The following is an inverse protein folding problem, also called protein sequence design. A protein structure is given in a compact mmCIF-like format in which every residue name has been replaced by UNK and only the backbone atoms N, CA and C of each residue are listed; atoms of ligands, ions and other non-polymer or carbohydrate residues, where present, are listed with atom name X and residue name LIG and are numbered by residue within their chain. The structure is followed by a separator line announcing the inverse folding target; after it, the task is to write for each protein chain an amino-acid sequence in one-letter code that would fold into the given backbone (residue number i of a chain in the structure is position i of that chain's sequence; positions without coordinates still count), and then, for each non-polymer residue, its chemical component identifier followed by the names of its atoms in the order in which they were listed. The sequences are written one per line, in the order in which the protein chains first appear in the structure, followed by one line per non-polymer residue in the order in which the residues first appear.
data_IF_134842898809
#
_entry.id   IF_134842898809
#
_cell.length_a   1.000
_cell.length_b   1.000
_cell.length_c   1.000
_cell.angle_alpha   90.00
_cell.angle_beta   90.00
_cell.angle_gamma   90.00
#
_symmetry.space_group_name_H-M   'P 1'
#
loop_
_entity.id
_entity.type
_entity.pdbx_description
1 polymer ?
#
# COMPACT_ATOMS: atom_id res chain seq x y z
N UNK A 1 9.93 -8.21 3.68
CA UNK A 1 11.50 -6.79 3.96
C UNK A 1 11.67 -6.48 2.06
N UNK A 2 11.41 -5.34 2.64
CA UNK A 2 12.19 -4.35 1.23
C UNK A 2 13.09 -4.02 1.34
N UNK A 3 13.84 -3.58 -0.18
CA UNK A 3 14.80 -2.75 0.19
C UNK A 3 15.01 -2.22 -1.19
N UNK A 4 15.55 -0.87 -1.26
CA UNK A 4 16.00 0.03 -2.44
C UNK A 4 17.19 -0.07 -2.66
N UNK A 5 18.02 0.22 -3.72
CA UNK A 5 18.97 0.46 -3.85
C UNK A 5 19.27 1.44 -5.11
N UNK A 6 19.91 3.02 -4.86
CA UNK A 6 20.27 3.91 -6.74
C UNK A 6 19.26 4.05 -7.41
N UNK A 7 17.95 3.95 -6.35
CA UNK A 7 16.35 4.35 -7.53
C UNK A 7 16.49 5.74 -7.99
N UNK A 8 15.74 5.84 -9.16
CA UNK A 8 15.56 6.44 -10.04
C UNK A 8 14.40 6.57 -10.76
N UNK A 9 13.77 7.65 -11.35
CA UNK A 9 12.47 7.81 -11.91
C UNK A 9 12.65 9.04 -12.77
N UNK A 10 12.28 9.07 -14.26
CA UNK A 10 12.57 10.04 -15.11
C UNK A 10 11.06 10.08 -15.83
N UNK A 11 10.42 11.26 -15.86
CA UNK A 11 8.92 10.60 -16.25
C UNK A 11 8.94 11.71 -17.85
N UNK A 12 8.49 10.83 -18.54
CA UNK A 12 8.87 11.47 -20.48
C UNK A 12 9.30 12.96 -21.06
N UNK A 13 8.05 13.37 -19.84
CA UNK A 13 8.08 15.08 -20.22
C UNK A 13 7.77 15.94 -19.05
N UNK A 14 8.56 15.57 -17.89
CA UNK A 14 8.16 16.07 -16.42
C UNK A 14 9.48 15.89 -15.78
N UNK A 15 9.64 16.02 -14.35
CA UNK A 15 10.61 15.73 -13.43
C UNK A 15 11.45 14.52 -12.95
N UNK A 16 12.36 14.43 -12.97
CA UNK A 16 13.38 13.58 -12.28
C UNK A 16 13.16 13.37 -10.64
N UNK A 17 13.57 11.97 -10.59
CA UNK A 17 13.52 11.70 -9.26
C UNK A 17 14.64 10.37 -8.62
N UNK A 18 15.82 11.39 -7.42
CA UNK A 18 16.22 10.26 -6.92
C UNK A 18 15.64 9.86 -5.40
N UNK A 19 15.77 8.40 -5.70
CA UNK A 19 15.27 8.06 -4.07
C UNK A 19 16.11 7.60 -3.44
N UNK A 20 16.38 7.80 -2.17
CA UNK A 20 17.31 7.47 -0.86
C UNK A 20 16.90 6.19 -0.73
N UNK A 21 18.36 5.09 -0.72
CA UNK A 21 18.33 4.02 0.00
C UNK A 21 17.48 3.50 0.79
N UNK A 22 16.73 2.65 1.13
CA UNK A 22 15.61 2.42 2.22
C UNK A 22 15.55 0.93 2.50
N UNK A 23 15.47 0.36 3.65
CA UNK A 23 15.14 -0.70 3.74
C UNK A 23 14.23 -0.60 5.04
N UNK A 24 13.16 -1.87 4.67
CA UNK A 24 12.38 -1.67 5.88
C UNK A 24 11.79 -3.74 6.32
N UNK A 25 12.03 -4.05 7.22
CA UNK A 25 12.14 -5.61 7.28
C UNK A 25 10.84 -6.42 7.74
N UNK A 26 10.52 -7.39 7.78
CA UNK A 26 9.19 -7.86 8.47
C UNK A 26 8.78 -7.07 9.51
N UNK A 27 7.67 -6.97 9.83
CA UNK A 27 6.88 -6.80 10.85
C UNK A 27 7.59 -5.23 11.15
N UNK A 28 8.58 -4.27 10.81
CA UNK A 28 8.68 -2.58 10.95
C UNK A 28 7.59 -2.05 10.24
N UNK A 29 7.73 -1.21 10.49
CA UNK A 29 7.29 0.42 9.93
C UNK A 29 7.91 1.35 9.62
N UNK A 30 8.04 1.73 8.14
CA UNK A 30 8.60 2.87 7.36
C UNK A 30 7.77 4.37 7.33
N UNK A 31 7.99 5.46 7.51
CA UNK A 31 7.25 6.40 7.06
C UNK A 31 8.07 7.17 6.39
N UNK A 32 7.29 7.38 5.19
CA UNK A 32 8.05 8.16 3.70
C UNK A 32 7.39 9.26 3.86
N UNK A 33 7.94 10.67 4.55
CA UNK A 33 7.65 11.89 5.08
C UNK A 33 8.08 13.20 3.54
N UNK A 34 7.06 14.13 3.04
CA UNK A 34 7.42 14.54 2.23
C UNK A 34 6.66 16.02 1.74
N UNK A 35 6.98 16.94 1.10
CA UNK A 35 6.14 17.96 0.28
C UNK A 35 5.51 17.27 -0.52
N UNK A 36 3.86 17.92 -0.89
CA UNK A 36 3.61 17.47 -1.90
C UNK A 36 4.18 17.64 -3.17
N UNK A 37 4.13 16.62 -4.20
CA UNK A 37 5.32 16.70 -5.64
C UNK A 37 6.43 15.96 -5.50
N UNK A 38 7.43 16.11 -4.18
CA UNK A 38 8.91 15.18 -3.68
C UNK A 38 8.93 14.00 -4.36
N UNK A 39 7.49 13.07 -4.94
CA UNK A 39 7.86 12.07 -5.50
C UNK A 39 7.27 10.97 -4.68
N UNK A 40 6.57 10.80 -3.48
CA UNK A 40 6.15 10.28 -2.34
C UNK A 40 5.38 9.07 -3.26
N UNK A 41 4.01 9.24 -4.27
CA UNK A 41 3.42 8.46 -4.59
C UNK A 41 4.13 7.69 -5.80
N UNK A 42 5.15 8.04 -6.28
CA UNK A 42 5.80 7.85 -7.70
C UNK A 42 6.87 6.71 -6.63
N UNK A 43 7.42 7.28 -5.56
CA UNK A 43 8.33 6.13 -4.48
C UNK A 43 7.45 4.48 -4.38
N UNK A 44 5.84 4.95 -4.31
CA UNK A 44 5.49 4.04 -3.92
C UNK A 44 4.76 3.21 -5.09
N UNK A 45 4.75 4.04 -6.33
CA UNK A 45 4.06 3.02 -7.10
C UNK A 45 5.57 2.58 -7.69
N UNK A 46 6.63 2.91 -7.56
CA UNK A 46 7.71 1.80 -7.98
C UNK A 46 7.70 0.75 -6.91
N UNK A 47 7.79 0.71 -5.95
CA UNK A 47 7.97 -0.48 -4.90
C UNK A 47 6.76 -1.34 -5.26
N UNK A 48 5.70 -1.21 -5.27
CA UNK A 48 4.47 -1.46 -5.64
C UNK A 48 4.17 -2.05 -7.20
N UNK A 49 5.55 -2.23 -7.98
CA UNK A 49 5.63 -2.84 -9.35
C UNK A 49 4.59 -1.95 -10.01
N UNK A 50 4.10 -0.71 -10.34
CA UNK A 50 2.80 -0.53 -11.02
C UNK A 50 3.62 0.10 -12.32
N UNK A 51 4.97 1.25 -11.69
CA UNK A 51 5.74 1.52 -12.55
C UNK A 51 7.33 0.77 -12.49
N UNK A 52 8.14 0.95 -13.86
CA UNK A 52 9.58 0.20 -13.81
C UNK A 52 10.37 1.56 -13.23
N UNK A 53 11.24 1.89 -12.65
CA UNK A 53 11.95 2.71 -12.27
C UNK A 53 13.32 2.63 -13.91
N UNK A 54 13.58 4.28 -13.83
CA UNK A 54 14.92 4.31 -14.98
C UNK A 54 16.06 3.19 -14.32
N UNK A 55 16.24 3.46 -13.17
CA UNK A 55 17.75 2.57 -13.04
C UNK A 55 17.23 2.27 -11.52
N UNK A 56 18.42 1.97 -10.85
CA UNK A 56 18.56 0.77 -9.73
C UNK A 56 17.93 -0.11 -9.34
N UNK A 57 17.49 -0.91 -8.13
CA UNK A 57 16.73 -1.94 -7.98
C UNK A 57 15.92 -2.35 -6.91
N UNK A 58 14.86 -2.41 -6.73
CA UNK A 58 13.84 -2.59 -5.58
C UNK A 58 13.64 -4.14 -5.61
N UNK A 59 14.03 -4.91 -3.93
CA UNK A 59 13.89 -6.01 -3.93
C UNK A 59 12.77 -6.37 -2.67
N UNK A 60 11.91 -7.22 -2.64
CA UNK A 60 10.72 -7.83 -1.97
C UNK A 60 11.09 -8.93 -1.57
N UNK A 61 11.32 -9.41 0.05
CA UNK A 61 12.02 -10.94 0.21
C UNK A 61 13.02 -11.14 -0.60
N UNK A 62 13.34 -11.84 -1.35
CA UNK A 62 14.44 -12.40 -1.98
C UNK A 62 14.27 -12.30 -3.49
N UNK A 63 13.02 -11.63 -3.94
CA UNK A 63 13.21 -10.98 -5.56
C UNK A 63 12.73 -10.04 -5.55
N UNK A 64 13.91 -9.89 -7.08
CA UNK A 64 13.95 -8.30 -7.08
C UNK A 64 13.18 -7.94 -8.38
N UNK A 65 12.38 -7.03 -8.40
CA UNK A 65 11.20 -6.94 -8.82
C UNK A 65 10.99 -6.04 -9.59
N UNK A 66 12.28 -5.51 -10.29
CA UNK A 66 12.84 -4.77 -11.15
C UNK A 66 13.16 -5.61 -12.33
N UNK A 67 13.66 -6.92 -12.65
CA UNK A 67 13.80 -7.86 -13.30
C UNK A 67 12.43 -8.60 -13.82
N UNK A 68 11.32 -7.95 -12.77
CA UNK A 68 9.78 -8.88 -13.37
C UNK A 68 9.14 -7.83 -14.77
N UNK A 69 8.52 -8.34 -15.27
CA UNK A 69 7.81 -7.54 -16.00
C UNK A 69 6.61 -8.31 -16.80
N UNK A 70 5.29 -7.35 -17.05
CA UNK A 70 3.96 -8.44 -17.59
C UNK A 70 3.36 -9.42 -16.51
N UNK A 71 3.31 -10.10 -16.93
CA UNK A 71 2.39 -11.56 -16.10
C UNK A 71 3.03 -11.67 -14.43
N UNK A 72 4.36 -11.82 -14.99
CA UNK A 72 5.41 -12.23 -14.13
C UNK A 72 5.25 -11.23 -13.00
N UNK A 73 5.16 -9.80 -13.14
CA UNK A 73 5.09 -8.59 -12.06
C UNK A 73 3.87 -8.65 -11.25
N UNK A 74 3.08 -8.61 -12.13
CA UNK A 74 1.40 -9.41 -11.65
C UNK A 74 1.37 -10.15 -10.90
N UNK A 75 1.55 -11.29 -10.93
CA UNK A 75 1.26 -12.45 -10.50
C UNK A 75 2.20 -11.76 -8.86
N UNK A 76 3.46 -11.74 -9.08
CA UNK A 76 4.10 -11.12 -8.19
C UNK A 76 3.55 -10.23 -6.40
N UNK A 77 3.07 -9.19 -7.26
CA UNK A 77 2.12 -8.27 -7.07
C UNK A 77 1.28 -8.52 -6.17
N UNK A 78 0.02 -9.19 -6.80
CA UNK A 78 -0.88 -9.89 -6.46
C UNK A 78 -0.94 -10.91 -5.47
N UNK A 79 0.11 -11.30 -5.02
CA UNK A 79 0.37 -12.36 -4.04
C UNK A 79 1.40 -11.66 -2.21
N UNK A 80 2.32 -10.42 -3.20
CA UNK A 80 3.06 -10.19 -1.89
C UNK A 80 3.17 -8.88 -1.48
N UNK A 81 2.15 -7.73 -2.45
CA UNK A 81 2.41 -6.66 -2.15
C UNK A 81 0.62 -6.12 -2.05
N UNK A 82 0.49 -5.71 -1.18
CA UNK A 82 -1.40 -4.95 -0.63
C UNK A 82 -1.09 -3.42 -0.62
N UNK A 83 -1.30 -2.64 -1.64
CA UNK A 83 -1.87 -1.39 -1.88
C UNK A 83 -2.80 -0.47 -1.34
N UNK A 84 -2.87 0.25 -0.65
CA UNK A 84 -4.04 1.12 -0.06
C UNK A 84 -3.43 2.27 -0.87
N UNK A 85 -4.54 2.81 -1.67
CA UNK A 85 -4.68 3.92 -2.12
C UNK A 85 -4.96 5.13 -1.78
N UNK A 86 -4.70 6.51 -2.00
CA UNK A 86 -5.16 7.59 -1.25
C UNK A 86 -6.98 7.49 -1.97
N UNK A 87 -7.24 7.34 -3.10
CA UNK A 87 -8.24 7.03 -3.58
C UNK A 87 -8.74 5.56 -3.54
N UNK A 88 -9.55 4.77 -2.88
CA UNK A 88 -9.51 3.62 -2.95
C UNK A 88 -9.55 2.63 -4.35
N UNK A 89 -10.29 3.27 -5.53
CA UNK A 89 -10.35 2.44 -6.47
C UNK A 89 -11.08 1.05 -6.48
N UNK A 90 -12.15 1.04 -5.88
CA UNK A 90 -12.93 -0.24 -5.97
C UNK A 90 -13.30 -0.31 -7.50
N UNK A 91 -14.15 -1.52 -7.64
CA UNK A 91 -15.17 -1.70 -8.66
C UNK A 91 -16.16 -1.33 -7.91
N UNK A 92 -16.70 -0.31 -9.07
CA UNK A 92 -18.20 -0.07 -8.00
C UNK A 92 -19.17 -0.70 -8.40
N UNK A 93 -19.30 -1.34 -9.63
CA UNK A 93 -20.38 -2.54 -9.72
C UNK A 93 -20.35 -3.57 -8.77
N UNK A 94 -19.06 -3.75 -7.89
CA UNK A 94 -19.21 -5.09 -7.12
C UNK A 94 -19.39 -4.67 -5.82
N UNK A 95 -20.33 -5.69 -4.72
CA UNK A 95 -20.06 -5.15 -3.48
C UNK A 95 -18.69 -5.20 -2.74
N UNK A 96 -18.67 -5.12 -1.72
CA UNK A 96 -17.63 -5.02 -0.68
C UNK A 96 -16.53 -6.50 -0.77
N UNK A 97 -17.54 -7.28 -0.28
CA UNK A 97 -17.12 -8.90 -0.72
C UNK A 97 -16.52 -9.48 -1.87
N UNK A 98 -16.99 -8.87 -3.28
CA UNK A 98 -16.83 -9.22 -4.37
C UNK A 98 -15.75 -8.32 -4.52
N UNK A 99 -15.52 -7.35 -4.01
CA UNK A 99 -13.86 -6.24 -4.55
C UNK A 99 -13.04 -7.20 -3.89
N UNK A 100 -13.09 -7.96 -2.62
CA UNK A 100 -12.03 -8.83 -2.15
C UNK A 100 -11.87 -10.25 -2.76
N UNK A 101 -12.95 -10.91 -3.02
CA UNK A 101 -13.24 -12.41 -3.91
C UNK A 101 -12.31 -11.87 -5.66
N UNK A 102 -12.67 -10.82 -6.80
CA UNK A 102 -11.68 -10.61 -7.23
C UNK A 102 -10.42 -10.05 -6.90
N UNK A 103 -10.12 -9.31 -5.97
CA UNK A 103 -8.60 -9.40 -5.91
C UNK A 103 -8.09 -10.92 -5.69
N UNK A 104 -8.78 -12.02 -4.94
CA UNK A 104 -8.03 -13.20 -4.97
C UNK A 104 -7.55 -13.61 -6.23
N UNK A 105 -9.28 -13.63 -6.96
CA UNK A 105 -9.07 -14.45 -8.14
C UNK A 105 -8.01 -13.44 -9.08
N UNK A 106 -7.52 -12.76 -9.29
CA UNK A 106 -6.53 -11.53 -10.17
C UNK A 106 -5.53 -12.09 -9.62
N UNK A 107 -5.08 -12.28 -8.79
CA UNK A 107 -3.59 -12.90 -8.32
C UNK A 107 -3.22 -14.47 -8.32
N UNK A 108 -4.09 -15.16 -8.88
CA UNK A 108 -4.49 -16.57 -9.17
C UNK A 108 -4.54 -17.62 -8.01
N UNK A 109 -4.89 -16.95 -7.11
CA UNK A 109 -5.46 -17.75 -5.60
C UNK A 109 -6.60 -18.19 -5.70
N UNK A 110 -7.07 -18.98 -5.09
CA UNK A 110 -8.39 -20.02 -4.84
C UNK A 110 -8.94 -18.64 -4.16
N UNK A 111 -9.87 -18.16 -4.65
CA UNK A 111 -10.94 -17.97 -4.08
C UNK A 111 -11.45 -18.55 -2.82
N UNK A 112 -11.47 -17.96 -1.56
CA UNK A 112 -12.09 -17.83 -0.67
C UNK A 112 -12.91 -17.38 0.26
N UNK A 113 -13.93 -17.25 0.12
CA UNK A 113 -15.22 -16.24 0.57
C UNK A 113 -15.26 -16.89 2.16
N UNK A 114 -14.74 -17.58 2.96
CA UNK A 114 -14.79 -17.89 4.27
C UNK A 114 -13.41 -16.64 4.88
N UNK A 115 -12.40 -16.66 4.13
CA UNK A 115 -11.16 -16.05 4.57
C UNK A 115 -12.07 -14.24 4.43
N UNK A 116 -12.73 -14.09 2.88
CA UNK A 116 -12.73 -12.68 2.82
C UNK A 116 -13.81 -12.33 4.30
N UNK A 117 -15.00 -12.75 4.40
CA UNK A 117 -15.97 -12.84 5.51
C UNK A 117 -15.05 -12.45 6.76
N UNK A 118 -14.23 -13.07 7.08
CA UNK A 118 -13.48 -13.08 8.58
C UNK A 118 -13.15 -12.17 8.84
N UNK A 119 -12.16 -11.41 7.50
CA UNK A 119 -11.52 -10.92 7.39
C UNK A 119 -12.14 -9.06 7.11
N UNK A 120 -13.08 -9.14 6.82
CA UNK A 120 -14.42 -8.15 6.68
C UNK A 120 -14.69 -7.91 8.47
N UNK A 121 -15.40 -9.09 9.22
CA UNK A 121 -15.52 -9.30 10.76
C UNK A 121 -14.63 -8.32 11.19
N UNK A 122 -13.05 -8.93 11.36
CA UNK A 122 -11.90 -8.65 11.74
C UNK A 122 -11.76 -7.00 11.64
N UNK A 123 -11.87 -6.66 10.76
CA UNK A 123 -12.13 -4.79 10.26
C UNK A 123 -13.09 -3.93 10.74
N UNK A 124 -14.48 -5.01 11.50
CA UNK A 124 -15.60 -4.16 11.70
C UNK A 124 -16.86 -3.71 10.95
N UNK A 125 -16.26 -4.54 9.72
CA UNK A 125 -17.29 -3.63 8.79
C UNK A 125 -17.84 -5.01 7.63
N UNK A 126 -17.85 -6.36 8.39
CA UNK A 126 -19.01 -7.54 8.19
C UNK A 126 -20.18 -7.43 7.60
N UNK A 127 -20.79 -6.72 8.26
CA UNK A 127 -22.01 -6.33 8.24
C UNK A 127 -22.68 -5.49 6.75
N UNK A 128 -21.26 -5.10 6.22
CA UNK A 128 -21.30 -4.19 4.76
C UNK A 128 -20.72 -5.07 3.85
N UNK A 129 -20.08 -6.54 4.15
CA UNK A 129 -19.86 -7.31 3.04
C UNK A 129 -20.81 -7.15 1.68
N UNK A 130 -22.31 -7.35 1.70
CA UNK A 130 -23.10 -7.48 0.32
C UNK A 130 -23.50 -5.88 -0.12
N UNK A 131 -23.23 -5.28 1.04
CA UNK A 131 -23.20 -3.65 0.33
C UNK A 131 -22.75 -3.59 -1.15
N UNK A 132 -22.62 -2.19 -1.88
CA UNK A 132 -22.10 -1.51 -3.07
C UNK A 132 -21.13 -0.42 -2.16
N UNK A 133 -19.65 -0.61 -2.62
CA UNK A 133 -18.85 0.53 -2.04
C UNK A 133 -18.92 2.24 -1.75
N UNK A 134 -20.51 2.63 -2.95
CA UNK A 134 -20.78 3.93 -2.96
C UNK A 134 -21.55 4.02 -1.78
N UNK A 135 -21.99 3.10 -1.03
CA UNK A 135 -22.70 3.47 0.40
C UNK A 135 -21.83 3.19 1.59
N UNK A 136 -20.69 3.17 1.77
CA UNK A 136 -20.06 2.94 2.57
C UNK A 136 -19.46 4.58 3.08
N UNK A 137 -19.55 4.47 4.05
CA UNK A 137 -19.03 5.97 5.16
C UNK A 137 -17.81 6.00 4.43
N UNK A 138 -16.67 7.50 4.82
CA UNK A 138 -15.26 7.19 4.62
C UNK A 138 -14.27 6.46 5.17
N UNK A 139 -14.59 6.16 6.69
CA UNK A 139 -14.04 4.93 7.34
C UNK A 139 -14.72 3.73 7.02
N UNK A 140 -15.93 3.12 6.78
CA UNK A 140 -16.16 1.98 6.26
C UNK A 140 -15.34 1.69 4.63
N UNK A 141 -14.95 2.54 4.35
CA UNK A 141 -14.41 2.55 2.79
C UNK A 141 -12.77 2.56 3.09
N UNK A 142 -12.32 3.32 3.83
CA UNK A 142 -11.31 3.33 4.57
C UNK A 142 -11.21 1.71 4.88
N UNK A 143 -12.01 0.96 5.77
CA UNK A 143 -11.68 -0.33 6.56
C UNK A 143 -12.09 -1.26 5.01
N UNK A 144 -12.95 -1.40 4.32
CA UNK A 144 -12.71 -2.28 2.95
C UNK A 144 -11.38 -2.19 2.20
N UNK A 145 -11.25 -0.96 2.07
CA UNK A 145 -9.62 -0.76 1.53
C UNK A 145 -8.46 -1.42 1.73
N UNK A 146 -8.68 -1.35 3.12
CA UNK A 146 -7.45 -2.43 4.12
C UNK A 146 -7.59 -3.74 3.86
N UNK A 147 -8.90 -4.21 3.80
CA UNK A 147 -9.52 -5.48 3.07
C UNK A 147 -8.56 -6.22 2.43
N UNK A 148 -9.27 -5.31 1.33
CA UNK A 148 -8.63 -5.79 0.22
C UNK A 148 -7.52 -5.76 0.13
N UNK A 149 -6.52 -4.95 0.48
CA UNK A 149 -4.78 -4.58 0.18
C UNK A 149 -4.46 -6.33 1.21
N UNK A 150 -5.09 -6.81 2.06
CA UNK A 150 -4.91 -7.97 3.19
C UNK A 150 -5.05 -9.22 2.46
N UNK A 151 -6.14 -9.09 1.79
CA UNK A 151 -6.38 -10.45 1.25
C UNK A 151 -5.90 -11.51 0.84
N UNK A 152 -4.74 -11.62 0.61
CA UNK A 152 -3.94 -12.42 -0.46
C UNK A 152 -2.72 -12.04 0.58
N UNK A 153 -2.43 -12.06 1.64
CA UNK A 153 -1.46 -12.22 2.58
C UNK A 153 -0.10 -11.46 2.52
N UNK A 154 -0.45 -10.30 2.16
CA UNK A 154 1.04 -9.61 1.66
C UNK A 154 1.87 -9.65 2.42
N UNK A 155 3.77 -9.79 1.69
CA UNK A 155 4.66 -9.57 2.64
C UNK A 155 4.70 -8.29 3.18
N UNK A 156 4.28 -7.51 2.64
CA UNK A 156 4.70 -5.89 1.89
C UNK A 156 3.14 -4.82 1.82
N UNK A 157 2.83 -4.02 2.81
CA UNK A 157 1.97 -3.46 2.70
C UNK A 157 2.46 -1.85 2.58
N UNK A 158 1.75 -1.52 1.52
CA UNK A 158 2.07 0.34 0.99
C UNK A 158 0.82 0.87 0.94
N UNK A 159 0.60 2.13 1.67
CA UNK A 159 0.20 3.18 2.47
C UNK A 159 -0.06 4.71 1.50
N UNK A 160 -0.37 5.24 0.84
CA UNK A 160 -0.84 6.29 0.14
C UNK A 160 -1.45 7.29 0.67
N UNK A 161 -1.61 8.18 1.63
CA UNK A 161 -1.64 9.21 2.34
C UNK A 161 -2.78 8.61 3.11
N UNK A 162 -2.77 7.69 3.95
CA UNK A 162 -4.06 6.87 4.46
C UNK A 162 -4.84 7.68 5.55
N UNK A 163 -4.60 8.80 6.10
CA UNK A 163 -5.00 9.58 7.00
C UNK A 163 -5.38 11.37 6.49
N UNK A 164 -4.57 11.18 5.55
CA UNK A 164 -4.65 13.07 5.07
C UNK A 164 -6.28 13.31 4.84
N UNK A 165 -7.08 12.86 5.06
CA UNK A 165 -8.69 13.44 4.83
C UNK A 165 -9.09 13.06 6.04
N UNK A 166 -8.73 12.82 7.57
CA UNK A 166 -9.36 12.21 8.69
C UNK A 166 -8.91 13.51 9.49
N UNK A 167 -9.73 13.51 10.64
CA UNK A 167 -9.44 14.37 12.05
C UNK A 167 -8.57 13.29 12.77
N UNK A 168 -8.44 13.83 13.93
CA UNK A 168 -7.26 13.24 14.76
C UNK A 168 -7.28 11.75 15.27
N UNK A 169 -8.49 11.95 15.56
CA UNK A 169 -9.40 10.57 16.16
C UNK A 169 -9.22 9.44 15.70
N UNK A 170 -9.77 9.57 14.30
CA UNK A 170 -9.73 8.80 13.08
C UNK A 170 -8.61 8.46 12.38
N UNK A 171 -7.70 9.41 12.37
CA UNK A 171 -6.37 9.26 12.14
C UNK A 171 -5.48 8.43 13.13
N UNK A 172 -5.19 7.99 14.20
CA UNK A 172 -5.07 7.16 14.76
C UNK A 172 -6.05 5.99 15.26
N UNK A 173 -6.90 5.72 15.02
CA UNK A 173 -7.61 4.53 14.60
C UNK A 173 -7.10 3.60 13.31
N UNK A 174 -7.10 4.57 12.48
CA UNK A 174 -7.19 3.82 11.00
C UNK A 174 -5.23 3.69 10.80
N UNK A 175 -4.10 4.19 11.64
CA UNK A 175 -2.89 3.80 11.76
C UNK A 175 -2.89 2.95 13.26
N UNK A 176 -3.37 2.96 13.92
CA UNK A 176 -3.72 1.65 14.55
C UNK A 176 -4.04 0.60 14.09
N UNK A 177 -4.81 0.11 13.34
CA UNK A 177 -5.30 -0.53 12.63
C UNK A 177 -4.62 -0.63 11.59
N UNK A 178 -3.87 -0.57 10.37
CA UNK A 178 -3.10 -0.72 9.49
C UNK A 178 -2.03 -1.24 10.32
N UNK A 179 -1.06 -0.99 11.54
CA UNK A 179 -0.16 -1.60 12.31
C UNK A 179 -0.51 -2.77 12.99
N UNK A 180 -1.16 -2.81 13.31
CA UNK A 180 -1.95 -4.33 14.00
C UNK A 180 -1.79 -5.31 13.09
N UNK A 181 -2.66 -4.92 11.57
CA UNK A 181 -2.79 -5.86 10.63
C UNK A 181 -1.86 -6.23 10.06
N UNK A 182 -0.71 -5.14 9.90
CA UNK A 182 0.69 -5.54 9.13
C UNK A 182 1.25 -6.43 9.97
N UNK A 183 1.18 -6.23 11.54
CA UNK A 183 1.89 -7.23 12.32
C UNK A 183 1.58 -8.53 12.42
N UNK A 184 -0.01 -8.50 12.37
CA UNK A 184 -0.54 -10.08 12.41
C UNK A 184 -0.28 -10.89 11.05
N UNK A 185 -0.19 -10.50 9.90
CA UNK A 185 0.35 -10.96 8.69
C UNK A 185 2.20 -10.60 8.54
N UNK A 186 2.93 -10.00 9.57
CA UNK A 186 4.15 -10.10 9.91
C UNK A 186 4.81 -9.39 8.08
N UNK A 187 4.00 -8.36 7.80
CA UNK A 187 4.32 -7.38 6.58
C UNK A 187 5.13 -6.61 6.99
N UNK A 188 5.75 -6.03 6.17
CA UNK A 188 5.87 -5.03 6.57
C UNK A 188 5.61 -3.80 5.93
N UNK A 189 5.16 -2.49 6.64
CA UNK A 189 3.72 -1.40 6.29
C UNK A 189 5.15 -0.29 6.32
N UNK A 190 4.80 0.22 4.77
CA UNK A 190 5.44 1.62 4.18
C UNK A 190 4.17 2.11 4.17
N UNK A 191 4.41 3.56 5.05
CA UNK A 191 3.19 4.85 4.35
C UNK A 191 4.05 5.63 4.13
N UNK A 192 3.79 6.23 2.74
CA UNK A 192 3.77 7.79 2.53
C UNK A 192 3.00 9.14 3.09
N UNK A 193 3.18 10.19 3.22
CA UNK A 193 2.32 11.18 3.46
C UNK A 193 3.13 12.37 3.38
N UNK A 194 2.24 13.45 3.86
CA UNK A 194 2.81 14.71 4.61
C UNK A 194 2.70 15.04 6.21
N UNK A 195 1.60 14.26 6.31
CA UNK A 195 1.04 14.40 8.01
C UNK A 195 2.04 14.12 8.75
N UNK A 196 2.65 15.00 9.17
CA UNK A 196 3.70 15.13 10.49
C UNK A 196 3.68 14.34 11.37
N UNK A 197 1.64 14.24 11.96
CA UNK A 197 1.35 13.62 13.04
C UNK A 197 1.90 12.52 13.22
N UNK A 198 1.99 11.58 12.31
CA UNK A 198 2.45 9.82 12.29
C UNK A 198 3.72 10.39 12.36
N UNK A 199 4.68 11.04 12.48
CA UNK A 199 6.25 10.87 12.75
C UNK A 199 5.89 10.45 14.52
N UNK A 200 5.50 11.13 14.93
CA UNK A 200 5.72 10.98 16.98
C UNK A 200 5.43 9.26 17.27
N UNK A 201 4.87 8.80 16.04
CA UNK A 201 4.40 7.55 16.20
C UNK A 201 4.91 6.22 15.40
N UNK A 202 4.79 6.66 15.10
CA UNK A 202 6.47 6.04 14.19
C UNK A 202 7.68 6.34 13.74
N UNK A 203 8.47 5.42 14.39
CA UNK A 203 10.13 6.05 15.07
C UNK A 203 11.04 5.92 13.95
N UNK A 204 10.77 5.14 12.83
CA UNK A 204 11.68 4.82 11.62
C UNK A 204 10.97 5.39 10.44
N UNK A 205 11.53 6.85 10.37
CA UNK A 205 10.73 7.32 9.40
C UNK A 205 12.39 7.84 8.15
N UNK A 206 12.07 8.49 7.22
CA UNK A 206 12.80 9.06 6.17
C UNK A 206 12.04 10.33 5.89
N UNK A 207 12.91 11.55 4.90
CA UNK A 207 12.71 12.62 4.14
C UNK A 207 12.83 12.46 2.60
N UNK A 208 11.91 12.41 2.04
CA UNK A 208 12.18 12.75 0.95
C UNK A 208 12.01 14.16 0.19
N UNK A 209 13.59 15.23 0.03
CA UNK A 209 13.48 16.24 -0.18
C UNK A 209 13.55 16.42 -1.83
N UNK A 210 13.43 17.93 -2.46
CA UNK A 210 13.46 18.29 -3.71
C UNK A 210 14.56 18.13 -4.18
N UNK A 211 15.36 16.61 -4.27
CA UNK A 211 16.25 16.33 -5.23
C UNK A 211 16.10 16.38 -6.60
N UNK A 212 15.52 17.52 -7.43
CA UNK A 212 15.16 17.33 -8.89
C UNK A 212 16.93 17.47 -9.51
N UNK A 213 16.88 16.67 -10.23
CA UNK A 213 18.75 16.33 -10.73
C UNK A 213 17.58 17.27 -12.06
N UNK A 214 18.25 18.24 -12.64
CA UNK A 214 17.81 18.71 -14.05
C UNK A 214 18.46 17.71 -15.31
#
# INVERSE_FOLDING_TARGET
MITTHDLTYHYSDGPSFVFPDMKCTAREQLLVLGQSGVGKSTLLHLIGGLMQPSSGSIRISDTDITKLSGRAMDSFRGNNIGIIFQQNHFVEALTVIDNLLLAQSLSGNVVDKAKCTSLLDRLNIGRKANKNTKSLSQGERQRAAIARALVNNPAVILADEPTSALDDDNCSEVLDLLREQAANEGAALVIVTHDSRLKDRIGNHIHLGKEIQV
#
